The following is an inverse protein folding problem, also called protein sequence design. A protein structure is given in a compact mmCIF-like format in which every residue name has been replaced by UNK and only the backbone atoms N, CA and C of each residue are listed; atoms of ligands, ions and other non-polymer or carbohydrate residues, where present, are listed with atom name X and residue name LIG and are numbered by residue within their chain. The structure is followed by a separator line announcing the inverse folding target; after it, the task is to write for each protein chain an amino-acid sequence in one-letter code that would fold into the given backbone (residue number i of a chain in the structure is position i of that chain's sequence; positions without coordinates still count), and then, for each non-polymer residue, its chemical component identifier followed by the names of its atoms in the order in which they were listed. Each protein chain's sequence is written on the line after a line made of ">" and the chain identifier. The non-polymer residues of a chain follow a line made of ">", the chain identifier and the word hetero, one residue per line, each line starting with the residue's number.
data_IF_900305068955
#
_entry.id   IF_900305068955
#
_cell.length_a   1.000
_cell.length_b   1.000
_cell.length_c   1.000
_cell.angle_alpha   90.00
_cell.angle_beta   90.00
_cell.angle_gamma   90.00
#
_symmetry.space_group_name_H-M   'P 1'
#
loop_
_entity.id
_entity.type
_entity.pdbx_description
1 polymer ?
#
# COMPACT_ATOMS: atom_id res chain seq x y z
N UNK A 1 30.92 19.49 -19.97
CA UNK A 1 30.47 18.01 -19.54
C UNK A 1 29.21 18.51 -18.44
N UNK A 2 30.22 19.24 -17.23
CA UNK A 2 29.57 19.58 -15.82
C UNK A 2 28.42 19.78 -15.88
N UNK A 3 27.85 20.80 -16.60
CA UNK A 3 26.59 21.19 -16.65
C UNK A 3 25.58 20.57 -17.30
N UNK A 4 25.29 19.54 -17.99
CA UNK A 4 24.50 18.16 -18.57
C UNK A 4 24.24 17.58 -17.57
N UNK A 5 25.56 17.59 -16.51
CA UNK A 5 24.92 16.70 -15.35
C UNK A 5 24.30 17.25 -14.14
N UNK A 6 24.37 18.23 -14.02
CA UNK A 6 23.30 19.25 -13.37
C UNK A 6 21.70 19.41 -13.80
N UNK A 7 22.09 19.68 -15.12
CA UNK A 7 20.97 19.24 -15.47
C UNK A 7 19.83 18.23 -15.01
N UNK A 8 20.55 16.90 -15.60
CA UNK A 8 20.07 15.76 -15.11
C UNK A 8 19.51 15.55 -13.72
N UNK A 9 20.17 16.53 -12.69
CA UNK A 9 20.46 15.92 -11.31
C UNK A 9 19.06 16.69 -11.22
N UNK A 10 18.94 18.20 -11.52
CA UNK A 10 17.61 19.00 -11.48
C UNK A 10 16.54 18.35 -11.99
N UNK A 11 16.56 17.77 -12.99
CA UNK A 11 15.01 16.95 -14.12
C UNK A 11 15.02 16.02 -13.39
N UNK A 12 15.76 14.88 -12.58
CA UNK A 12 15.38 13.84 -11.70
C UNK A 12 14.77 13.93 -10.25
N UNK A 13 15.43 15.61 -9.86
CA UNK A 13 14.65 15.88 -7.99
C UNK A 13 13.51 16.74 -8.75
N UNK A 14 12.92 17.26 -9.97
CA UNK A 14 11.90 17.78 -10.09
C UNK A 14 10.57 16.69 -10.45
N UNK A 15 11.27 15.52 -10.81
CA UNK A 15 10.43 13.93 -10.90
C UNK A 15 9.84 13.29 -9.77
N UNK A 16 11.03 13.41 -9.02
CA UNK A 16 10.76 12.78 -7.76
C UNK A 16 9.78 13.91 -6.68
N UNK A 17 9.62 15.22 -6.95
CA UNK A 17 8.90 16.24 -6.09
C UNK A 17 7.57 15.89 -7.11
N UNK A 18 7.65 16.03 -8.05
CA UNK A 18 5.91 16.33 -8.95
C UNK A 18 5.97 14.74 -9.20
N UNK A 19 6.05 13.57 -8.63
CA UNK A 19 5.47 12.56 -8.35
C UNK A 19 5.09 12.17 -7.36
N UNK A 20 6.09 12.85 -6.14
CA UNK A 20 5.33 12.67 -4.60
C UNK A 20 3.76 13.81 -4.65
N UNK A 21 3.95 15.06 -5.32
CA UNK A 21 2.95 16.47 -5.41
C UNK A 21 1.85 15.89 -5.98
N UNK A 22 1.51 14.89 -6.89
CA UNK A 22 0.52 14.02 -7.66
C UNK A 22 0.00 12.68 -6.73
N UNK A 23 0.86 12.17 -6.10
CA UNK A 23 0.36 11.08 -5.03
C UNK A 23 -0.40 11.83 -3.91
N UNK A 24 0.16 13.23 -3.25
CA UNK A 24 -0.79 14.25 -2.71
C UNK A 24 -2.20 14.55 -3.24
N UNK A 25 -2.27 15.24 -4.34
CA UNK A 25 -3.36 15.46 -4.58
C UNK A 25 -4.83 14.54 -5.09
N UNK A 26 -4.31 13.11 -5.78
CA UNK A 26 -5.12 12.27 -5.83
C UNK A 26 -5.73 12.08 -4.33
N UNK A 27 -5.18 12.13 -3.07
CA UNK A 27 -5.46 12.18 -1.59
C UNK A 27 -6.50 12.65 -1.10
N UNK A 28 -6.80 13.94 -1.58
CA UNK A 28 -7.43 15.45 -1.03
C UNK A 28 -8.90 14.96 -1.02
N UNK A 29 -9.51 13.99 -1.36
CA UNK A 29 -11.15 14.24 -2.26
C UNK A 29 -11.59 13.06 -1.64
N UNK A 30 -11.07 12.45 -0.32
CA UNK A 30 -12.60 12.04 0.31
C UNK A 30 -11.46 11.46 2.00
N UNK A 31 -12.59 12.46 2.58
CA UNK A 31 -11.86 12.33 4.18
C UNK A 31 -12.77 11.40 4.93
N UNK A 32 -12.99 9.82 4.24
CA UNK A 32 -12.72 8.61 4.91
C UNK A 32 -13.09 7.80 4.01
N UNK A 33 -13.65 7.77 2.98
CA UNK A 33 -13.77 6.87 1.90
C UNK A 33 -12.27 5.90 1.35
N UNK A 34 -11.33 7.05 1.79
CA UNK A 34 -9.96 6.71 1.10
C UNK A 34 -8.91 6.09 2.20
N UNK A 35 -9.25 5.92 3.30
CA UNK A 35 -8.77 5.82 4.48
C UNK A 35 -8.48 4.16 4.50
N UNK A 36 -8.84 3.40 4.39
CA UNK A 36 -9.38 1.97 3.99
C UNK A 36 -9.67 1.62 2.79
N UNK A 37 -9.10 1.90 1.56
CA UNK A 37 -9.16 1.89 0.54
C UNK A 37 -8.30 0.23 0.34
N UNK A 38 -9.22 -0.06 -1.30
CA UNK A 38 -7.93 -1.62 -1.61
C UNK A 38 -6.48 -1.18 -1.55
N UNK A 39 -6.58 -0.08 -2.57
CA UNK A 39 -5.02 0.71 -2.76
C UNK A 39 -4.04 0.38 -1.80
N UNK A 40 -4.58 1.14 -0.94
CA UNK A 40 -3.64 1.17 0.50
C UNK A 40 -3.17 -0.40 0.96
N UNK A 41 -4.57 -1.09 0.91
CA UNK A 41 -4.02 -2.64 1.35
C UNK A 41 -3.02 -2.76 0.46
N UNK A 42 -2.95 -2.81 -1.01
CA UNK A 42 -2.55 -3.94 -1.87
C UNK A 42 -0.76 -2.87 -1.72
N UNK A 43 -1.04 -1.92 -1.18
CA UNK A 43 0.59 -1.15 -0.86
C UNK A 43 1.21 -1.60 0.12
N UNK A 44 0.70 -1.96 1.13
CA UNK A 44 0.65 -2.16 2.69
C UNK A 44 1.51 -3.46 2.66
N UNK A 45 0.97 -4.49 2.05
CA UNK A 45 1.44 -5.96 1.36
C UNK A 45 2.59 -6.08 0.64
N UNK A 46 2.30 -5.16 0.04
CA UNK A 46 3.74 -4.93 -1.12
C UNK A 46 4.78 -4.40 -0.35
N UNK A 47 4.84 -3.43 0.45
CA UNK A 47 5.67 -3.47 1.83
C UNK A 47 6.28 -4.05 2.76
N UNK A 48 5.63 -4.89 3.14
CA UNK A 48 6.17 -6.16 3.45
C UNK A 48 6.89 -7.25 3.00
N UNK A 49 7.97 -7.32 3.69
CA UNK A 49 8.69 -8.26 3.16
C UNK A 49 8.78 -9.64 3.57
N UNK A 50 7.87 -10.18 4.48
CA UNK A 50 7.40 -10.92 5.29
C UNK A 50 6.40 -12.58 4.43
N UNK A 51 5.99 -11.25 3.66
CA UNK A 51 4.91 -11.77 2.94
C UNK A 51 5.06 -12.65 1.04
N UNK A 52 5.07 -13.55 0.88
CA UNK A 52 5.65 -14.35 -0.23
C UNK A 52 4.31 -14.14 -1.57
N UNK A 53 4.68 -13.74 -2.72
CA UNK A 53 3.89 -13.23 -3.98
C UNK A 53 2.84 -14.42 -4.41
N UNK A 54 2.75 -15.75 -3.63
CA UNK A 54 1.07 -16.37 -3.83
C UNK A 54 0.45 -15.88 -2.56
N UNK A 55 0.73 -15.61 -1.37
CA UNK A 55 0.13 -15.13 -0.57
C UNK A 55 -0.59 -13.71 -0.93
N UNK A 56 0.22 -12.78 -1.15
CA UNK A 56 -0.28 -11.54 -1.71
C UNK A 56 -1.42 -11.37 -2.63
N UNK A 57 -1.30 -12.34 -2.90
CA UNK A 57 -2.58 -12.69 -4.71
C UNK A 57 -3.64 -13.51 -3.87
N UNK A 58 -3.65 -14.23 -2.76
CA UNK A 58 -4.54 -14.58 -2.21
C UNK A 58 -5.20 -13.62 -1.26
N UNK A 59 -4.53 -12.83 -0.51
CA UNK A 59 -4.88 -11.59 0.16
C UNK A 59 -5.84 -10.57 -0.61
N UNK A 60 -5.77 -10.57 -1.63
CA UNK A 60 -6.66 -10.05 -2.61
C UNK A 60 -8.00 -9.65 -2.41
N UNK A 61 -8.23 -11.47 -2.23
CA UNK A 61 -9.72 -11.84 -2.05
C UNK A 61 -10.31 -11.62 -0.60
N UNK A 62 -9.17 -11.14 0.12
CA UNK A 62 -10.11 -10.67 1.60
C UNK A 62 -10.39 -9.30 1.98
N UNK A 63 -9.28 -8.85 0.90
CA UNK A 63 -9.29 -7.48 1.00
C UNK A 63 -11.01 -6.77 0.12
N UNK A 64 -11.74 -7.87 -0.81
CA UNK A 64 -12.96 -7.44 -1.20
C UNK A 64 -14.00 -6.76 -0.24
N UNK A 65 -13.75 -7.46 1.28
CA UNK A 65 -14.60 -7.06 2.44
C UNK A 65 -13.92 -6.06 2.81
N UNK A 66 -14.72 -4.71 2.84
CA UNK A 66 -14.36 -3.29 3.49
C UNK A 66 -14.34 -3.07 4.96
N UNK A 67 -14.77 -4.46 5.85
CA UNK A 67 -14.14 -4.57 7.19
C UNK A 67 -13.23 -5.34 7.34
N UNK A 68 -12.56 -6.19 6.12
CA UNK A 68 -11.41 -6.54 6.33
C UNK A 68 -10.21 -5.79 6.03
N UNK A 69 -10.66 -4.46 4.63
CA UNK A 69 -9.66 -3.42 4.35
C UNK A 69 -9.70 -2.63 6.08
N UNK A 70 -10.12 -2.30 6.65
CA UNK A 70 -10.36 -1.39 7.83
C UNK A 70 -9.01 -1.94 8.84
N UNK A 71 -9.89 -3.43 9.54
CA UNK A 71 -8.83 -4.43 10.47
C UNK A 71 -7.43 -4.56 9.85
N UNK A 72 -7.44 -5.14 9.23
CA UNK A 72 -6.04 -4.82 8.51
C UNK A 72 -5.53 -3.48 8.27
N UNK A 73 -5.76 -2.26 7.87
CA UNK A 73 -4.77 -1.39 7.85
C UNK A 73 -4.72 -0.70 9.24
N UNK A 74 -5.63 -0.82 10.26
CA UNK A 74 -6.06 -0.55 11.94
C UNK A 74 -4.86 -1.04 12.43
N UNK A 75 -4.89 -2.28 12.36
CA UNK A 75 -4.21 -3.66 12.78
C UNK A 75 -2.51 -3.40 12.13
N UNK A 76 -2.14 -2.80 11.20
CA UNK A 76 -0.88 -2.95 10.55
C UNK A 76 -0.28 -1.84 11.22
N UNK A 77 -0.98 -1.05 11.61
CA UNK A 77 -0.39 0.66 11.75
C UNK A 77 -0.29 1.02 13.30
N UNK A 78 -0.54 -0.47 14.20
CA UNK A 78 0.02 -0.64 15.63
C UNK A 78 1.40 -2.01 15.72
N UNK A 79 0.77 -3.24 14.80
CA UNK A 79 1.20 -4.10 14.68
C UNK A 79 1.19 -4.86 13.40
N UNK A 80 2.06 -4.73 12.84
CA UNK A 80 2.55 -5.33 11.37
C UNK A 80 2.56 -7.01 11.47
N UNK A 81 3.09 -7.82 12.79
CA UNK A 81 3.34 -9.18 12.72
C UNK A 81 1.81 -9.87 12.99
N UNK A 82 0.96 -9.20 13.83
CA UNK A 82 -0.63 -9.12 14.38
C UNK A 82 -1.24 -9.13 12.82
N UNK A 83 -1.31 -7.94 12.14
CA UNK A 83 -1.47 -8.01 10.98
C UNK A 83 -1.83 -9.15 10.12
N UNK A 84 -0.33 -9.49 9.68
CA UNK A 84 0.37 -10.46 9.07
C UNK A 84 -0.46 -12.02 9.31
N UNK A 85 -0.41 -12.15 10.61
CA UNK A 85 -1.17 -13.08 11.00
C UNK A 85 -2.77 -13.25 11.32
N UNK A 86 -3.54 -12.26 11.22
CA UNK A 86 -4.66 -12.40 10.90
C UNK A 86 -5.29 -11.96 9.63
N UNK A 87 -4.48 -12.06 8.55
CA UNK A 87 -4.81 -12.10 7.31
C UNK A 87 -4.04 -13.71 6.62
N UNK A 88 -3.59 -13.92 6.86
CA UNK A 88 -3.17 -15.59 7.27
C UNK A 88 -4.70 -16.66 7.76
N UNK A 89 -5.16 -16.16 8.69
CA UNK A 89 -6.64 -16.60 9.43
C UNK A 89 -7.42 -16.67 8.47
N UNK A 90 -7.85 -15.44 7.65
CA UNK A 90 -8.62 -14.39 6.96
C UNK A 90 -8.37 -15.49 5.54
N UNK A 91 -7.58 -15.82 5.13
CA UNK A 91 -6.92 -16.26 3.87
C UNK A 91 -7.53 -18.02 3.87
N UNK A 92 -7.01 -18.33 5.41
CA UNK A 92 -7.26 -19.75 5.34
C UNK A 92 -9.11 -20.43 5.38
N UNK A 93 -9.79 -19.38 6.09
CA UNK A 93 -11.43 -19.38 6.03
C UNK A 93 -11.65 -19.18 4.44
N UNK A 94 -10.73 -18.66 3.52
CA UNK A 94 -11.64 -18.74 1.94
C UNK A 94 -12.07 -20.23 1.51
N UNK A 95 -12.96 -20.69 0.62
CA UNK A 95 -13.48 -21.65 0.05
C UNK A 95 -12.02 -21.92 -1.02
N UNK A 96 -11.81 -23.17 -0.81
CA UNK A 96 -11.50 -23.92 -1.74
C UNK A 96 -11.33 -23.83 -3.00
#
# INVERSE_FOLDING_TARGET
>A
MVEVMQQYVNIKKKQAEDEVALLTKESAGSTNGQEFSISKCISLVHKMDSIACHERARAFKVFKNAKNRETFITSAAEDEESAVMWRRSEMAELPT
#
